data_IF_903348461765
#
_entry.id   IF_903348461765
#
_cell.length_a   1.000
_cell.length_b   1.000
_cell.length_c   1.000
_cell.angle_alpha   90.00
_cell.angle_beta   90.00
_cell.angle_gamma   90.00
#
_symmetry.space_group_name_H-M   'P 1'
#
loop_
_entity.id
_entity.type
_entity.pdbx_description
1 polymer ?
#
# COMPACT_ATOMS: atom_id res chain seq x y z
N UNK A 1 11.62 -5.09 -4.56
CA UNK A 1 12.40 -5.52 -3.75
C UNK A 1 12.80 -7.20 -3.30
N UNK A 2 14.75 -7.17 -3.19
CA UNK A 2 14.88 -8.84 -3.71
C UNK A 2 15.88 -9.08 -2.42
N UNK A 3 15.64 -9.71 -1.24
CA UNK A 3 16.37 -10.42 -0.39
C UNK A 3 17.73 -10.79 -0.10
N UNK A 4 18.71 -9.93 0.01
CA UNK A 4 20.18 -10.16 0.00
C UNK A 4 20.61 -11.89 0.58
N UNK A 5 20.99 -12.67 -0.18
CA UNK A 5 21.09 -14.39 0.38
C UNK A 5 23.04 -14.32 0.93
N UNK A 6 23.78 -13.75 0.26
CA UNK A 6 24.79 -13.68 0.95
C UNK A 6 25.25 -13.76 2.04
N UNK A 7 26.54 -14.35 2.56
CA UNK A 7 26.72 -14.61 3.71
C UNK A 7 27.43 -12.77 4.54
N UNK A 8 28.04 -12.32 3.80
CA UNK A 8 28.71 -11.18 4.22
C UNK A 8 28.52 -9.80 4.21
N UNK A 9 26.99 -9.96 3.22
CA UNK A 9 26.09 -8.93 3.19
C UNK A 9 25.66 -8.16 4.04
N UNK A 10 25.93 -6.61 3.64
CA UNK A 10 25.77 -5.67 4.78
C UNK A 10 24.99 -5.24 5.29
N UNK A 11 23.96 -5.77 4.55
CA UNK A 11 22.40 -5.25 4.10
C UNK A 11 21.69 -6.56 5.12
N UNK A 12 21.57 -7.76 4.90
CA UNK A 12 21.60 -8.95 5.63
C UNK A 12 22.22 -8.92 7.01
N UNK A 13 23.14 -8.72 7.07
CA UNK A 13 23.80 -8.49 8.47
C UNK A 13 23.32 -7.14 9.81
N UNK A 14 22.33 -6.18 8.78
CA UNK A 14 21.79 -5.15 9.53
C UNK A 14 22.55 -4.23 10.15
N UNK A 15 23.47 -4.09 9.29
CA UNK A 15 24.59 -3.08 10.08
C UNK A 15 24.37 -1.66 9.49
N UNK A 16 24.40 -0.81 10.41
CA UNK A 16 24.43 1.01 10.33
C UNK A 16 24.62 1.52 9.33
N UNK A 17 23.27 2.52 8.80
CA UNK A 17 23.60 3.29 8.22
C UNK A 17 23.38 2.34 6.25
N UNK A 18 22.86 1.38 6.55
CA UNK A 18 22.64 0.33 5.68
C UNK A 18 20.78 0.68 5.43
N UNK A 19 20.52 0.61 4.03
CA UNK A 19 18.57 0.69 4.04
C UNK A 19 18.09 -0.67 4.94
N UNK A 20 17.33 -0.20 4.87
CA UNK A 20 16.02 -1.13 6.13
C UNK A 20 15.48 -2.57 5.15
N UNK A 21 16.03 -3.80 5.56
CA UNK A 21 14.71 -4.58 4.86
C UNK A 21 13.23 -4.76 5.34
N UNK A 22 12.61 -4.79 4.93
CA UNK A 22 10.82 -4.89 4.69
C UNK A 22 10.70 -5.91 5.65
N UNK A 23 10.13 -5.57 6.54
CA UNK A 23 9.68 -6.69 7.76
C UNK A 23 7.87 -6.07 7.85
N UNK A 24 7.04 -7.04 8.73
CA UNK A 24 5.99 -6.92 8.81
C UNK A 24 5.57 -5.97 10.01
N UNK A 25 6.38 -5.59 10.90
CA UNK A 25 6.32 -4.21 11.68
C UNK A 25 6.51 -3.07 11.14
N UNK A 26 6.84 -2.94 9.99
CA UNK A 26 6.88 -1.49 9.21
C UNK A 26 5.01 -1.52 8.57
N UNK A 27 4.16 -2.86 8.98
CA UNK A 27 2.62 -2.66 8.46
C UNK A 27 2.08 -1.31 8.99
N UNK A 28 1.21 -0.43 8.36
CA UNK A 28 0.29 0.48 8.59
C UNK A 28 -0.96 -0.23 9.21
N UNK A 29 -1.06 1.30 9.95
CA UNK A 29 -2.40 0.57 11.04
C UNK A 29 -3.67 0.30 10.47
N UNK A 30 -3.92 -1.14 10.14
CA UNK A 30 -5.61 -1.62 9.74
C UNK A 30 -6.64 -0.85 9.79
N UNK A 31 -6.94 0.25 10.16
CA UNK A 31 -7.65 1.23 9.76
C UNK A 31 -7.53 2.26 9.03
N UNK A 32 -6.49 2.49 8.30
CA UNK A 32 -6.12 3.50 7.88
C UNK A 32 -4.74 3.08 6.38
N UNK A 33 -4.86 1.63 6.48
CA UNK A 33 -4.47 1.16 5.27
C UNK A 33 -5.22 1.16 4.42
N UNK A 34 -4.76 1.35 3.10
CA UNK A 34 -5.52 1.79 1.47
C UNK A 34 -6.30 3.12 1.68
N UNK A 35 -5.79 4.18 2.48
CA UNK A 35 -6.16 5.16 2.09
C UNK A 35 -5.46 5.92 1.19
N UNK A 36 -6.14 7.10 0.57
CA UNK A 36 -5.17 7.66 0.22
C UNK A 36 -5.21 9.27 1.26
N UNK A 37 -4.14 10.13 1.15
CA UNK A 37 -3.79 11.08 1.56
C UNK A 37 -4.85 12.07 1.68
N UNK A 38 -6.22 11.77 0.71
CA UNK A 38 -7.77 12.34 0.21
C UNK A 38 -8.62 12.32 1.87
N UNK A 39 -8.17 11.10 2.25
CA UNK A 39 -9.28 9.99 3.17
C UNK A 39 -10.07 9.52 2.53
N UNK A 40 -10.17 9.33 1.26
CA UNK A 40 -11.02 8.07 0.70
C UNK A 40 -9.71 7.01 0.02
N UNK A 41 -10.97 5.69 0.20
CA UNK A 41 -9.79 4.80 -0.42
C UNK A 41 -10.73 4.46 -1.77
N UNK A 42 -9.15 3.91 -2.95
CA UNK A 42 -9.17 4.00 -4.10
C UNK A 42 -10.02 2.97 -4.65
N UNK A 43 -11.02 3.25 -5.90
CA UNK A 43 -10.93 2.07 -6.83
C UNK A 43 -11.34 2.07 -8.08
N UNK A 44 -10.53 1.37 -8.57
CA UNK A 44 -10.53 1.51 -10.10
C UNK A 44 -11.31 0.76 -10.90
N UNK A 45 -11.79 2.13 -11.94
CA UNK A 45 -13.59 1.83 -12.69
C UNK A 45 -13.20 1.69 -14.08
N UNK A 46 -13.57 0.59 -14.96
CA UNK A 46 -13.63 0.60 -16.15
C UNK A 46 -14.75 0.62 -16.92
N UNK A 47 -16.06 1.11 -16.26
CA UNK A 47 -17.72 1.27 -16.60
C UNK A 47 -18.32 1.32 -15.59
N UNK A 48 -19.57 1.77 -16.28
CA UNK A 48 -20.37 2.22 -15.32
C UNK A 48 -21.05 1.47 -14.60
N UNK A 49 -21.02 0.18 -14.76
CA UNK A 49 -21.83 -0.70 -13.79
C UNK A 49 -20.62 -0.76 -12.19
N UNK A 50 -19.34 -0.85 -12.86
CA UNK A 50 -18.58 -0.47 -11.52
C UNK A 50 -18.68 0.91 -10.87
N UNK A 51 -18.92 1.89 -11.55
CA UNK A 51 -19.26 3.17 -10.84
C UNK A 51 -20.60 3.18 -10.15
N UNK A 52 -21.21 2.47 -10.34
CA UNK A 52 -22.82 2.30 -9.88
C UNK A 52 -22.55 1.46 -8.45
N UNK A 53 -21.73 1.07 -7.89
CA UNK A 53 -21.51 0.19 -6.72
C UNK A 53 -20.92 1.23 -5.85
N UNK A 54 -20.37 2.03 -6.49
CA UNK A 54 -19.76 3.57 -5.04
C UNK A 54 -20.75 4.63 -5.08
N UNK A 55 -21.78 4.69 -5.40
CA UNK A 55 -22.91 5.36 -5.01
C UNK A 55 -23.63 5.29 -3.67
N UNK A 56 -23.66 4.36 -2.98
CA UNK A 56 -23.94 4.58 -1.51
C UNK A 56 -22.41 4.89 -0.56
N UNK A 57 -21.63 4.57 -1.44
CA UNK A 57 -19.94 4.60 -0.76
C UNK A 57 -19.30 5.67 -0.77
N UNK A 58 -19.87 6.83 -1.06
CA UNK A 58 -19.38 7.91 -1.77
C UNK A 58 -18.49 8.96 -0.61
N UNK A 59 -18.63 8.65 1.00
CA UNK A 59 -18.33 9.01 1.79
C UNK A 59 -16.63 8.34 1.99
N UNK A 60 -16.42 7.45 1.48
CA UNK A 60 -15.43 6.27 1.81
C UNK A 60 -14.54 5.83 0.59
N UNK A 61 -14.86 5.81 -0.62
CA UNK A 61 -14.64 5.47 -1.30
C UNK A 61 -13.89 6.70 -2.82
N UNK A 62 -13.29 7.09 -3.47
CA UNK A 62 -12.90 7.74 -4.80
C UNK A 62 -13.20 6.54 -6.09
N UNK A 63 -13.55 7.07 -6.90
CA UNK A 63 -12.91 6.18 -8.39
C UNK A 63 -12.24 6.99 -8.91
N UNK A 64 -11.27 6.04 -9.42
CA UNK A 64 -10.05 6.48 -10.47
C UNK A 64 -10.38 5.68 -12.12
N UNK A 65 -10.38 6.07 -13.08
CA UNK A 65 -11.30 6.14 -14.10
C UNK A 65 -10.01 5.48 -14.80
N UNK A 66 -9.86 4.27 -15.43
CA UNK A 66 -8.92 3.29 -15.74
C UNK A 66 -8.35 3.82 -17.62
#
# INVERSE_FOLDING_TARGET
WRKPKGIDNRVRRRFKGQYLMPNIGYGSNAKTRHMLPTGFRKVLVHNVKELEVLLMQNRKYCAEIA
#
